data_IF_597250991199
#
_entry.id   IF_597250991199
#
_cell.length_a   1.000
_cell.length_b   1.000
_cell.length_c   1.000
_cell.angle_alpha   90.00
_cell.angle_beta   90.00
_cell.angle_gamma   90.00
#
_symmetry.space_group_name_H-M   'P 1'
#
loop_
_entity.id
_entity.type
_entity.pdbx_description
1 polymer ?
#
# COMPACT_ATOMS: atom_id res chain seq x y z
N UNK A 1 24.67 -3.38 -3.43
CA UNK A 1 23.16 -3.55 -2.29
C UNK A 1 22.20 -3.38 -3.48
N UNK A 2 21.61 -4.33 -3.53
CA UNK A 2 20.61 -5.09 -4.21
C UNK A 2 18.89 -5.06 -3.76
N UNK A 3 18.08 -4.86 -4.05
CA UNK A 3 16.24 -4.80 -3.46
C UNK A 3 16.41 -5.61 -2.97
N UNK A 4 16.66 -6.78 -3.30
CA UNK A 4 15.89 -8.18 -2.21
C UNK A 4 17.00 -8.39 -0.78
N UNK A 5 18.57 -7.90 -0.72
CA UNK A 5 18.68 -7.51 0.42
C UNK A 5 18.24 -6.54 1.31
N UNK A 6 18.16 -5.65 0.72
CA UNK A 6 17.17 -4.41 1.56
C UNK A 6 15.97 -4.67 1.85
N UNK A 7 15.39 -5.33 1.37
CA UNK A 7 14.27 -6.12 2.04
C UNK A 7 14.31 -7.29 2.87
N UNK A 8 15.55 -7.90 3.30
CA UNK A 8 15.88 -8.87 3.77
C UNK A 8 16.20 -7.93 5.90
N UNK A 9 17.54 -7.20 4.79
CA UNK A 9 17.66 -6.41 6.31
C UNK A 9 16.51 -5.38 6.59
N UNK A 10 15.36 -5.46 6.55
CA UNK A 10 14.24 -4.72 6.65
C UNK A 10 13.06 -5.60 7.44
N UNK A 11 13.30 -7.45 7.39
CA UNK A 11 12.73 -8.02 7.74
C UNK A 11 11.44 -8.41 7.06
N UNK A 12 11.28 -7.50 6.06
CA UNK A 12 10.13 -8.33 4.29
C UNK A 12 10.33 -9.63 4.13
N UNK A 13 11.62 -10.25 4.19
CA UNK A 13 11.80 -11.53 3.46
C UNK A 13 13.06 -11.74 4.08
N UNK A 14 12.98 -13.42 3.79
CA UNK A 14 13.96 -13.63 4.43
C UNK A 14 15.12 -14.48 3.04
N UNK A 15 16.50 -14.66 3.36
CA UNK A 15 17.49 -15.20 2.20
C UNK A 15 17.67 -16.45 3.10
N UNK A 16 17.56 -17.89 2.54
CA UNK A 16 18.11 -18.52 2.48
C UNK A 16 19.04 -19.08 1.61
N UNK A 17 20.85 -19.30 2.35
CA UNK A 17 22.11 -19.57 1.50
C UNK A 17 22.94 -20.82 1.22
N UNK A 18 21.79 -21.31 1.99
CA UNK A 18 22.32 -23.12 1.88
C UNK A 18 22.45 -23.75 0.73
N UNK A 19 21.53 -23.21 -0.51
CA UNK A 19 21.25 -24.24 -1.68
C UNK A 19 22.15 -23.94 -2.66
N UNK A 20 23.25 -23.48 -2.53
CA UNK A 20 23.94 -22.66 -2.92
C UNK A 20 23.63 -21.23 -4.26
N UNK A 21 22.40 -20.86 -3.99
CA UNK A 21 21.53 -19.64 -4.73
C UNK A 21 20.91 -18.98 -3.72
N UNK A 22 20.94 -17.67 -4.24
CA UNK A 22 19.65 -16.98 -2.45
C UNK A 22 17.98 -17.35 -3.21
N UNK A 23 17.88 -17.53 -2.14
CA UNK A 23 16.30 -18.25 -1.77
C UNK A 23 15.74 -17.25 -0.94
N UNK A 24 14.72 -16.22 -1.40
CA UNK A 24 14.14 -15.67 -1.02
C UNK A 24 12.53 -15.90 -0.43
N UNK A 25 12.17 -15.86 0.36
CA UNK A 25 10.83 -15.73 1.14
C UNK A 25 10.21 -14.91 1.82
N UNK A 26 8.98 -15.03 1.29
CA UNK A 26 8.07 -13.85 2.16
C UNK A 26 7.69 -13.75 3.63
N UNK A 27 8.16 -13.43 4.71
CA UNK A 27 7.94 -13.23 5.88
C UNK A 27 6.66 -12.35 6.80
N UNK A 28 5.94 -11.42 5.79
CA UNK A 28 5.21 -10.93 5.59
C UNK A 28 4.03 -11.47 4.90
N UNK A 29 2.87 -10.82 4.99
CA UNK A 29 1.85 -11.04 4.10
C UNK A 29 1.65 -9.69 3.35
N UNK A 30 1.17 -9.83 2.10
CA UNK A 30 0.95 -9.07 1.23
C UNK A 30 0.15 -7.52 1.74
N UNK A 31 -0.90 -8.23 2.42
CA UNK A 31 -1.85 -7.21 3.14
C UNK A 31 -1.27 -6.57 4.11
N UNK A 32 -0.47 -7.48 5.33
CA UNK A 32 0.72 -6.44 5.97
C UNK A 32 1.35 -5.26 5.64
N UNK A 33 1.93 -5.84 4.38
CA UNK A 33 3.07 -5.06 3.69
C UNK A 33 2.49 -3.59 2.98
N UNK A 34 1.06 -3.98 2.38
CA UNK A 34 -0.13 -3.19 1.81
C UNK A 34 -0.69 -1.92 2.85
N UNK A 35 -0.87 -2.84 4.20
CA UNK A 35 -1.27 -1.78 5.22
C UNK A 35 -0.38 -0.93 5.77
N UNK A 36 1.06 -1.47 5.57
CA UNK A 36 1.81 -0.45 6.70
C UNK A 36 2.36 0.88 5.79
N UNK A 37 2.59 0.16 4.34
CA UNK A 37 3.36 1.04 3.03
C UNK A 37 2.34 1.97 2.95
N UNK A 38 0.77 2.05 2.78
CA UNK A 38 -0.47 2.37 2.74
C UNK A 38 -0.27 4.01 3.78
N UNK A 39 -0.09 3.10 5.11
CA UNK A 39 -0.03 4.35 5.89
C UNK A 39 1.17 5.24 6.13
N UNK A 40 2.28 4.77 6.17
CA UNK A 40 2.99 5.72 5.71
C UNK A 40 3.64 6.45 4.41
N UNK A 41 2.50 5.90 3.23
CA UNK A 41 2.81 7.16 2.19
C UNK A 41 2.01 7.75 2.19
N UNK A 42 0.54 7.86 3.28
CA UNK A 42 -0.53 8.58 3.39
C UNK A 42 0.12 9.41 4.51
N UNK A 43 1.01 9.54 5.86
CA UNK A 43 1.44 10.12 6.24
C UNK A 43 2.35 11.05 5.86
N UNK A 44 3.38 10.66 4.82
CA UNK A 44 4.53 11.52 4.42
C UNK A 44 4.08 11.99 3.21
N UNK A 45 2.94 11.97 2.29
CA UNK A 45 2.86 12.64 1.38
C UNK A 45 1.24 13.43 1.41
N UNK A 46 0.29 13.18 2.12
CA UNK A 46 -1.10 13.62 2.23
C UNK A 46 -2.01 13.97 3.25
N UNK A 47 0.02 14.35 4.59
CA UNK A 47 -0.44 14.62 6.23
C UNK A 47 -1.54 13.64 6.73
N UNK A 48 -1.40 12.34 6.58
CA UNK A 48 -2.46 11.52 6.94
C UNK A 48 -3.99 11.58 6.43
N UNK A 49 -4.14 12.11 5.47
CA UNK A 49 -5.85 12.43 5.19
C UNK A 49 -6.09 11.82 3.69
N UNK A 50 -6.50 10.96 4.08
CA UNK A 50 -7.45 9.86 2.45
C UNK A 50 -8.04 11.16 1.98
N UNK A 51 -9.13 12.31 2.27
CA UNK A 51 -9.36 13.54 1.55
C UNK A 51 -8.61 14.47 0.96
N UNK A 52 -7.76 14.49 1.26
CA UNK A 52 -6.81 14.98 0.84
C UNK A 52 -5.92 14.41 -0.90
N UNK A 53 -5.42 13.25 -0.67
CA UNK A 53 -5.32 11.99 -1.63
C UNK A 53 -6.24 12.50 -2.73
N UNK A 54 -7.55 11.89 -2.26
CA UNK A 54 -8.73 11.88 -2.99
C UNK A 54 -8.53 13.34 -3.76
N UNK A 55 -8.82 14.57 -3.37
CA UNK A 55 -8.60 15.78 -3.79
C UNK A 55 -7.40 16.44 -4.53
N UNK A 56 -6.82 15.86 -4.18
CA UNK A 56 -5.18 15.96 -5.08
C UNK A 56 -5.69 14.89 -6.78
N UNK A 57 -6.18 14.00 -6.30
CA UNK A 57 -6.42 13.28 -7.85
C UNK A 57 -7.03 13.50 -8.44
N UNK A 58 -8.50 14.25 -8.04
CA UNK A 58 -9.60 14.64 -8.78
C UNK A 58 -9.36 16.07 -9.11
N UNK A 59 -8.42 16.76 -8.40
CA UNK A 59 -8.26 18.18 -9.36
C UNK A 59 -7.30 18.29 -10.01
N UNK A 60 -6.33 17.06 -10.38
CA UNK A 60 -5.33 17.27 -11.24
C UNK A 60 -5.94 16.26 -12.34
N UNK A 61 -7.52 15.70 -12.57
CA UNK A 61 -7.92 14.62 -13.34
C UNK A 61 -7.29 13.22 -13.43
N UNK A 62 -7.07 13.17 -12.66
CA UNK A 62 -6.08 11.30 -12.55
C UNK A 62 -7.46 10.65 -12.20
N UNK A 63 -8.21 11.03 -11.72
CA UNK A 63 -9.40 10.04 -11.33
C UNK A 63 -10.89 11.34 -12.18
N UNK A 64 -11.90 10.26 -12.22
CA UNK A 64 -12.59 11.06 -12.98
C UNK A 64 -14.66 10.98 -12.18
N UNK A 65 -14.99 11.75 -12.72
CA UNK A 65 -16.19 12.00 -11.92
C UNK A 65 -17.27 10.31 -11.71
N UNK A 66 -16.95 9.73 -12.46
CA UNK A 66 -17.27 7.67 -12.34
C UNK A 66 -16.32 7.37 -11.04
N UNK A 67 -15.29 7.88 -11.11
CA UNK A 67 -14.49 7.16 -9.84
C UNK A 67 -14.60 7.49 -8.88
N UNK A 68 -15.46 8.34 -8.74
CA UNK A 68 -15.77 9.44 -6.89
C UNK A 68 -16.94 8.33 -6.87
N UNK A 69 -17.47 8.67 -8.44
CA UNK A 69 -19.45 7.87 -7.53
C UNK A 69 -19.18 6.23 -7.35
N UNK A 70 -18.24 5.64 -7.90
CA UNK A 70 -17.80 4.30 -7.43
C UNK A 70 -17.36 4.34 -5.68
N UNK A 71 -16.67 5.11 -5.64
CA UNK A 71 -15.90 5.46 -4.13
C UNK A 71 -17.21 6.24 -3.17
N UNK A 72 -18.06 6.53 -3.44
CA UNK A 72 -18.78 6.95 -3.03
C UNK A 72 -20.24 5.57 -2.67
N UNK A 73 -20.39 4.56 -3.51
CA UNK A 73 -20.80 3.38 -2.92
C UNK A 73 -20.27 2.48 -2.62
N UNK A 74 -19.53 2.47 -2.45
CA UNK A 74 -18.05 1.75 -1.72
C UNK A 74 -18.42 2.57 -0.28
N UNK A 75 -18.10 3.18 0.20
CA UNK A 75 -18.30 3.67 1.24
C UNK A 75 -19.94 3.71 2.40
N UNK A 76 -20.77 3.87 1.46
CA UNK A 76 -22.15 3.74 1.53
C UNK A 76 -22.41 2.49 2.13
N UNK A 77 -22.11 1.26 0.93
CA UNK A 77 -21.65 -0.36 1.55
C UNK A 77 -21.14 -0.71 2.56
N UNK A 78 -19.76 0.28 2.79
CA UNK A 78 -19.05 -0.05 4.13
C UNK A 78 -19.86 0.35 5.86
N UNK A 79 -20.22 1.38 5.73
CA UNK A 79 -21.50 2.02 6.58
C UNK A 79 -22.51 0.94 6.99
N UNK A 80 -23.16 0.55 6.12
CA UNK A 80 -24.63 -0.50 6.00
C UNK A 80 -23.90 -1.60 6.57
N UNK A 81 -22.82 -2.40 6.49
CA UNK A 81 -22.20 -3.55 6.56
C UNK A 81 -21.31 -3.82 8.34
N UNK A 82 -21.55 -2.49 8.95
CA UNK A 82 -21.15 -2.20 9.85
C UNK A 82 -22.35 -1.97 11.12
#
# INVERSE_FOLDING_TARGET
MTSLSRLSDKGFVSCDRSTGSNLYTAVISENEYKTGASRNFLERLYNNSIQNMVATLYSNKAIKDSDIEELRNFLDKLEDEQ
#
